data_IF_684249400233
#
_entry.id   IF_684249400233
#
_cell.length_a   1.000
_cell.length_b   1.000
_cell.length_c   1.000
_cell.angle_alpha   90.00
_cell.angle_beta   90.00
_cell.angle_gamma   90.00
#
_symmetry.space_group_name_H-M   'P 1'
#
loop_
_entity.id
_entity.type
_entity.pdbx_description
1 polymer ?
#
# COMPACT_ATOMS: atom_id res chain seq x y z
N UNK A 1 -11.48 0.97 10.27
CA UNK A 1 -10.52 1.27 10.31
C UNK A 1 -9.32 1.47 9.67
N UNK A 2 -8.59 1.89 8.46
CA UNK A 2 -7.30 1.11 7.96
C UNK A 2 -6.32 0.96 8.64
N UNK A 3 -5.60 0.39 8.02
CA UNK A 3 -4.46 -0.12 9.25
C UNK A 3 -3.68 1.24 8.78
N UNK A 4 -3.16 1.51 10.14
CA UNK A 4 -2.42 2.96 9.90
C UNK A 4 -0.52 2.79 9.49
N UNK A 5 -0.27 1.92 9.62
CA UNK A 5 1.42 1.15 9.16
C UNK A 5 1.29 1.27 7.46
N UNK A 6 0.34 1.42 6.90
CA UNK A 6 0.37 1.25 5.37
C UNK A 6 0.42 2.63 5.09
N UNK A 7 1.52 3.16 4.50
CA UNK A 7 1.95 3.87 3.55
C UNK A 7 0.80 3.73 2.39
N UNK A 8 0.40 5.46 1.96
CA UNK A 8 -0.47 5.15 1.15
C UNK A 8 -0.24 6.36 0.17
N UNK A 9 -0.43 6.40 -0.90
CA UNK A 9 -0.32 7.55 -2.17
C UNK A 9 -1.41 7.65 -2.82
N UNK A 10 -1.83 8.79 -3.56
CA UNK A 10 -2.92 8.62 -4.50
C UNK A 10 -1.73 8.10 -5.68
N UNK A 11 -2.29 7.18 -6.75
CA UNK A 11 -1.60 7.00 -8.00
C UNK A 11 -1.91 7.83 -9.16
N UNK A 12 -0.49 8.49 -9.40
CA UNK A 12 -0.38 9.37 -10.78
C UNK A 12 -1.56 9.45 -11.70
N UNK A 13 -1.45 7.98 -12.04
CA UNK A 13 -2.11 8.05 -13.90
C UNK A 13 -3.43 7.34 -13.22
N UNK A 14 -4.04 7.17 -12.58
CA UNK A 14 -5.41 6.98 -12.33
C UNK A 14 -6.21 7.86 -11.32
N UNK A 15 -5.26 8.50 -10.06
CA UNK A 15 -5.85 9.51 -8.87
C UNK A 15 -6.35 7.91 -8.15
N UNK A 16 -6.31 6.83 -8.43
CA UNK A 16 -6.85 5.97 -7.13
C UNK A 16 -6.04 5.65 -5.92
N UNK A 17 -6.26 5.56 -5.30
CA UNK A 17 -5.68 5.20 -3.74
C UNK A 17 -4.56 3.90 -4.43
N UNK A 18 -3.91 4.28 -3.50
CA UNK A 18 -2.20 3.22 -4.01
C UNK A 18 -1.64 2.64 -2.18
N UNK A 19 -1.70 1.46 -2.13
CA UNK A 19 -1.29 0.76 -0.64
C UNK A 19 0.21 0.39 -1.08
N UNK A 20 1.12 0.54 0.03
CA UNK A 20 2.66 -0.18 -0.01
C UNK A 20 2.51 -1.03 0.82
N UNK A 21 2.86 -2.23 0.23
CA UNK A 21 3.67 -3.28 1.74
C UNK A 21 4.52 -4.32 0.98
N UNK A 22 4.95 -5.08 1.99
CA UNK A 22 5.45 -6.16 1.85
C UNK A 22 4.70 -8.05 2.20
N UNK A 23 4.68 -8.94 1.00
CA UNK A 23 4.22 -10.01 1.02
C UNK A 23 5.08 -11.25 2.19
N UNK A 24 4.42 -11.94 2.14
CA UNK A 24 5.16 -12.81 2.77
C UNK A 24 6.47 -13.86 2.03
N UNK A 25 6.41 -13.34 1.16
CA UNK A 25 7.35 -14.02 0.03
C UNK A 25 8.71 -12.99 -0.21
N UNK A 26 8.44 -11.58 0.69
CA UNK A 26 9.79 -10.61 0.46
C UNK A 26 9.36 -9.89 -0.95
N UNK A 27 8.40 -10.27 -1.66
CA UNK A 27 7.84 -8.57 -2.42
C UNK A 27 7.26 -7.78 -1.77
N UNK A 28 7.77 -6.34 -2.33
CA UNK A 28 7.47 -5.16 -2.11
C UNK A 28 6.38 -4.68 -3.15
N UNK A 29 4.94 -4.66 -2.92
CA UNK A 29 4.25 -4.53 -3.79
C UNK A 29 3.08 -3.10 -3.43
N UNK A 30 3.11 -2.39 -4.89
CA UNK A 30 2.46 -1.37 -4.95
C UNK A 30 0.93 -1.61 -5.06
N UNK A 31 -0.24 -1.66 -4.81
CA UNK A 31 -1.69 -2.27 -5.00
C UNK A 31 -2.73 -1.18 -4.89
N UNK A 32 -2.97 -0.58 -6.32
CA UNK A 32 -3.89 0.35 -6.41
C UNK A 32 -5.34 -0.42 -6.47
N UNK A 33 -6.03 0.20 -5.82
CA UNK A 33 -7.34 -0.53 -5.01
C UNK A 33 -8.94 0.57 -5.64
N UNK A 34 -9.81 0.34 -5.28
CA UNK A 34 -11.39 1.53 -5.25
C UNK A 34 -11.71 1.10 -3.90
N UNK A 35 -12.21 2.02 -3.22
CA UNK A 35 -13.12 1.96 -1.62
C UNK A 35 -14.24 1.72 -2.36
N UNK A 36 -14.16 0.90 -1.52
CA UNK A 36 -16.32 0.11 -2.62
C UNK A 36 -17.30 0.54 -1.14
N UNK A 37 -16.70 0.37 -0.51
CA UNK A 37 -17.69 0.96 1.30
C UNK A 37 -16.69 1.04 2.13
N UNK A 38 -17.28 2.02 2.82
CA UNK A 38 -16.62 2.58 4.23
C UNK A 38 -17.25 1.59 5.49
N UNK A 39 -18.29 1.41 4.96
CA UNK A 39 -19.00 0.23 6.28
C UNK A 39 -20.21 -0.68 5.79
N UNK A 40 -19.84 -2.36 5.71
CA UNK A 40 -18.13 -2.31 6.22
C UNK A 40 -17.17 -2.09 5.02
N UNK A 41 -16.23 -1.78 5.76
CA UNK A 41 -14.93 -1.54 4.96
C UNK A 41 -14.44 -2.65 4.14
N UNK A 42 -14.85 -1.66 2.51
CA UNK A 42 -14.67 -3.15 1.32
C UNK A 42 -13.94 -2.48 0.23
N UNK A 43 -12.75 -2.89 -0.31
CA UNK A 43 -11.83 -2.32 -1.09
C UNK A 43 -11.79 -3.54 -2.04
N UNK A 44 -11.80 -3.15 -3.36
CA UNK A 44 -11.57 -3.82 -4.63
C UNK A 44 -10.39 -3.64 -5.16
N UNK A 45 -9.44 -4.10 -5.60
CA UNK A 45 -8.21 -3.96 -6.20
C UNK A 45 -8.16 -4.18 -7.46
N UNK A 46 -7.67 -3.59 -8.19
CA UNK A 46 -7.43 -3.40 -9.46
C UNK A 46 -6.29 -3.38 -10.42
N UNK A 47 -5.15 -3.51 -9.65
CA UNK A 47 -3.87 -3.89 -10.39
C UNK A 47 -3.07 -4.11 -8.92
N UNK A 48 -1.67 -5.05 -9.36
CA UNK A 48 -0.42 -4.94 -8.17
C UNK A 48 0.40 -5.28 -8.85
N UNK A 49 1.55 -4.43 -8.74
CA UNK A 49 3.20 -4.03 -9.27
C UNK A 49 4.01 -4.30 -8.32
N UNK A 50 5.32 -5.18 -8.40
CA UNK A 50 6.63 -5.39 -7.95
C UNK A 50 7.34 -3.73 -8.00
N UNK A 51 7.05 -3.31 -6.95
CA UNK A 51 7.95 -1.83 -6.95
C UNK A 51 9.16 -1.99 -5.75
N UNK A 52 10.29 -1.43 -6.46
CA UNK A 52 11.54 -1.39 -5.37
C UNK A 52 11.58 -1.16 -3.91
N UNK A 53 11.81 -1.63 -3.17
CA UNK A 53 11.72 -0.88 -1.82
C UNK A 53 12.14 -0.14 -2.31
N UNK A 54 11.55 1.31 -1.66
CA UNK A 54 12.31 2.16 -0.82
C UNK A 54 12.80 2.42 0.03
N UNK A 55 14.32 2.34 0.00
CA UNK A 55 15.56 2.23 0.42
C UNK A 55 14.41 3.07 1.89
N UNK A 56 14.41 2.81 2.89
CA UNK A 56 13.29 3.18 4.31
C UNK A 56 14.17 3.72 5.21
N UNK A 57 14.94 4.41 4.19
CA UNK A 57 16.04 5.24 5.22
C UNK A 57 15.78 5.88 6.38
N UNK A 58 16.17 5.60 7.69
CA UNK A 58 15.49 5.94 8.84
C UNK A 58 14.00 6.40 8.98
N UNK A 59 13.18 5.91 10.12
CA UNK A 59 14.22 5.36 11.50
C UNK A 59 13.58 4.71 12.46
N UNK A 60 13.87 3.00 12.93
CA UNK A 60 13.55 3.10 14.75
C UNK A 60 13.99 1.99 14.68
N UNK A 61 14.84 1.07 15.60
CA UNK A 61 15.21 1.54 17.11
C UNK A 61 17.11 1.00 16.80
N UNK A 62 18.30 1.45 16.91
CA UNK A 62 19.35 0.76 17.35
C UNK A 62 18.86 -0.30 19.01
N UNK A 63 19.94 -1.01 19.46
CA UNK A 63 20.22 -1.82 20.43
C UNK A 63 19.42 -2.65 21.22
#
# INVERSE_FOLDING_TARGET
MLDPNSSRAPSRTSGLPTAFGWTSTGRHLAVVYELVDDDPLTLRPVTAYDVPARDSKKKRRKR
#
